data_IF_964956487101
#
_entry.id   IF_964956487101
#
_cell.length_a   1.000
_cell.length_b   1.000
_cell.length_c   1.000
_cell.angle_alpha   90.00
_cell.angle_beta   90.00
_cell.angle_gamma   90.00
#
_symmetry.space_group_name_H-M   'P 1'
#
loop_
_entity.id
_entity.type
_entity.pdbx_description
1 polymer ?
#
# COMPACT_ATOMS: atom_id res chain seq x y z
N UNK A 1 3.98 34.59 17.41
CA UNK A 1 5.02 33.53 17.58
C UNK A 1 4.67 32.11 17.11
N UNK A 2 3.27 32.12 16.85
CA UNK A 2 2.63 30.84 16.24
C UNK A 2 3.00 30.60 14.63
N UNK A 3 2.78 32.14 13.83
CA UNK A 3 2.29 31.42 12.41
C UNK A 3 3.54 31.30 11.68
N UNK A 4 4.91 31.76 12.14
CA UNK A 4 6.23 31.17 11.18
C UNK A 4 6.44 30.02 11.61
N UNK A 5 6.24 29.04 12.44
CA UNK A 5 6.37 27.80 12.40
C UNK A 5 5.11 26.88 11.37
N UNK A 6 4.30 27.22 11.18
CA UNK A 6 3.17 26.47 10.04
C UNK A 6 3.96 27.06 8.40
N UNK A 7 4.41 28.23 8.31
CA UNK A 7 5.20 28.24 7.03
C UNK A 7 5.97 27.77 6.65
N UNK A 8 7.15 27.11 7.56
CA UNK A 8 8.03 26.60 7.46
C UNK A 8 8.37 25.16 7.54
N UNK A 9 7.26 24.61 8.09
CA UNK A 9 6.72 22.93 7.89
C UNK A 9 6.05 22.69 6.46
N UNK A 10 5.26 23.56 5.71
CA UNK A 10 4.22 23.85 4.53
C UNK A 10 5.47 24.06 3.20
N UNK A 11 6.86 24.77 3.32
CA UNK A 11 7.01 24.90 2.51
C UNK A 11 8.80 23.75 2.66
N UNK A 12 8.62 23.04 3.17
CA UNK A 12 9.38 22.08 3.60
C UNK A 12 8.60 20.76 3.02
N UNK A 13 7.52 20.54 3.28
CA UNK A 13 6.31 19.67 2.51
C UNK A 13 6.59 19.38 1.12
N UNK A 14 6.88 20.67 0.51
CA UNK A 14 6.32 20.42 -1.24
C UNK A 14 7.69 20.98 -1.92
N UNK A 15 8.62 20.76 -1.08
CA UNK A 15 10.02 20.77 -1.82
C UNK A 15 10.16 19.17 -1.89
N UNK A 16 10.04 18.23 -0.48
CA UNK A 16 10.22 16.84 -0.76
C UNK A 16 9.43 15.97 -1.72
N UNK A 17 8.28 17.14 -2.18
CA UNK A 17 7.21 16.10 -3.34
C UNK A 17 8.13 16.60 -4.26
N UNK A 18 8.36 17.71 -4.47
CA UNK A 18 8.69 18.01 -6.08
C UNK A 18 10.75 17.46 -5.93
N UNK A 19 11.15 17.00 -4.87
CA UNK A 19 12.22 16.32 -4.81
C UNK A 19 11.90 14.99 -5.34
N UNK A 20 10.86 14.29 -4.85
CA UNK A 20 10.23 13.31 -5.87
C UNK A 20 10.00 12.85 -6.90
N UNK A 21 8.81 13.72 -7.04
CA UNK A 21 8.30 14.38 -8.51
C UNK A 21 9.79 14.06 -9.59
N UNK A 22 10.63 14.57 -9.28
CA UNK A 22 11.92 14.98 -10.07
C UNK A 22 12.66 13.87 -10.33
N UNK A 23 12.38 12.91 -9.97
CA UNK A 23 13.56 11.69 -9.60
C UNK A 23 12.78 10.55 -10.52
N UNK A 24 11.46 10.66 -10.05
CA UNK A 24 10.50 9.71 -10.97
C UNK A 24 10.52 10.14 -12.80
N UNK A 25 10.64 11.27 -13.31
CA UNK A 25 10.25 11.81 -14.56
C UNK A 25 11.94 11.78 -14.81
N UNK A 26 13.05 11.67 -14.18
CA UNK A 26 14.78 10.99 -14.19
C UNK A 26 14.26 9.55 -15.00
N UNK A 27 13.98 8.89 -14.20
CA UNK A 27 13.70 7.72 -14.54
C UNK A 27 12.57 7.87 -15.77
N UNK A 28 11.53 8.09 -15.61
CA UNK A 28 11.16 7.75 -17.23
C UNK A 28 12.05 8.00 -18.22
N UNK A 29 12.44 9.61 -18.41
CA UNK A 29 12.84 9.88 -19.37
C UNK A 29 13.81 8.88 -19.72
N UNK A 30 15.08 8.41 -18.64
CA UNK A 30 15.79 7.74 -18.85
C UNK A 30 15.63 6.43 -19.81
N UNK A 31 14.33 5.75 -19.46
CA UNK A 31 13.37 3.97 -19.81
C UNK A 31 13.22 4.44 -20.91
N UNK A 32 12.62 5.49 -21.18
CA UNK A 32 11.89 6.26 -22.69
C UNK A 32 12.89 5.91 -23.68
N UNK A 33 14.09 6.96 -22.89
CA UNK A 33 15.66 6.73 -24.24
C UNK A 33 16.07 5.42 -24.35
N UNK A 34 15.86 4.51 -23.22
CA UNK A 34 16.44 2.94 -23.61
C UNK A 34 15.89 2.54 -24.60
N UNK A 35 14.40 2.21 -24.51
CA UNK A 35 13.36 1.60 -25.16
C UNK A 35 13.61 1.88 -26.70
N UNK A 36 13.29 3.73 -26.64
CA UNK A 36 13.52 3.63 -28.47
C UNK A 36 15.19 3.29 -28.66
N UNK A 37 16.07 3.58 -27.93
CA UNK A 37 17.45 3.38 -28.66
C UNK A 37 17.09 1.18 -29.01
N UNK A 38 16.60 0.51 -27.84
CA UNK A 38 16.47 -0.93 -28.42
C UNK A 38 15.72 -0.94 -29.50
N UNK A 39 14.78 -0.06 -29.85
CA UNK A 39 13.49 -0.24 -30.71
C UNK A 39 14.50 0.46 -32.36
N UNK A 40 15.18 1.23 -31.99
CA UNK A 40 15.88 1.85 -33.65
C UNK A 40 17.35 0.20 -33.44
N UNK A 41 17.75 -0.25 -32.70
CA UNK A 41 18.76 -0.85 -33.18
C UNK A 41 18.35 -1.90 -33.64
N UNK A 42 16.87 -2.60 -33.29
CA UNK A 42 16.00 -3.61 -33.64
C UNK A 42 15.92 -3.25 -35.09
N UNK A 43 14.89 -2.15 -34.95
CA UNK A 43 15.36 -2.05 -36.81
C UNK A 43 16.52 -2.47 -37.82
N UNK A 44 18.11 -1.57 -37.10
CA UNK A 44 19.12 -1.46 -38.03
C UNK A 44 19.49 -2.69 -38.15
N UNK A 45 19.31 -3.79 -37.13
CA UNK A 45 19.61 -5.19 -37.25
C UNK A 45 18.83 -6.09 -38.37
N UNK A 46 17.44 -5.71 -37.94
CA UNK A 46 16.69 -5.87 -39.52
C UNK A 46 16.79 -6.17 -40.71
N UNK A 47 17.11 -4.69 -41.16
CA UNK A 47 17.56 -4.08 -42.57
C UNK A 47 19.04 -3.70 -42.53
N UNK A 48 19.81 -4.69 -42.00
CA UNK A 48 21.45 -4.68 -41.88
C UNK A 48 22.15 -4.67 -43.41
N UNK A 49 22.81 -3.38 -43.42
CA UNK A 49 23.77 -3.31 -44.63
C UNK A 49 25.34 -2.86 -43.71
N UNK A 50 26.26 -3.02 -44.89
CA UNK A 50 27.68 -2.78 -44.55
C UNK A 50 28.12 -1.23 -43.96
N UNK A 51 27.04 -0.38 -44.64
CA UNK A 51 27.02 0.86 -44.18
C UNK A 51 26.47 1.35 -42.89
N UNK A 52 25.32 0.46 -42.14
CA UNK A 52 24.95 0.78 -40.80
C UNK A 52 25.56 0.08 -39.80
N UNK A 53 26.65 -0.91 -40.30
CA UNK A 53 27.67 -0.78 -39.05
C UNK A 53 28.44 -0.02 -37.90
N UNK A 54 28.44 1.27 -38.26
CA UNK A 54 29.10 1.86 -37.11
C UNK A 54 27.91 2.60 -36.30
N UNK A 55 26.26 2.50 -36.98
CA UNK A 55 25.19 3.32 -36.47
C UNK A 55 25.00 1.77 -35.42
N UNK A 56 25.00 1.10 -35.87
CA UNK A 56 24.65 -0.30 -34.80
C UNK A 56 25.62 -0.48 -34.06
N UNK A 57 26.79 -0.29 -34.02
CA UNK A 57 27.53 -0.16 -32.88
C UNK A 57 27.26 0.91 -31.58
N UNK A 58 27.55 2.25 -32.52
CA UNK A 58 27.15 3.81 -31.37
C UNK A 58 25.81 3.04 -30.95
N UNK A 59 24.79 2.20 -31.34
CA UNK A 59 23.55 1.64 -30.53
C UNK A 59 23.43 1.07 -29.38
N UNK A 60 24.47 0.06 -29.70
CA UNK A 60 25.00 -1.13 -28.71
C UNK A 60 25.94 -0.59 -27.53
N UNK A 61 26.48 0.58 -27.87
CA UNK A 61 27.50 1.71 -26.89
C UNK A 61 26.41 2.04 -26.03
N UNK A 62 25.44 2.86 -26.65
CA UNK A 62 24.41 3.88 -26.14
C UNK A 62 23.54 2.80 -25.32
N UNK A 63 23.39 1.10 -25.31
CA UNK A 63 22.40 0.68 -24.67
C UNK A 63 22.93 0.25 -23.69
N UNK A 64 24.38 -0.02 -23.45
CA UNK A 64 25.61 -0.49 -22.57
C UNK A 64 25.23 0.83 -21.53
N UNK A 65 25.52 1.69 -21.87
CA UNK A 65 25.72 2.91 -20.66
C UNK A 65 24.37 3.08 -20.43
N UNK A 66 22.93 2.82 -21.08
CA UNK A 66 21.67 3.23 -20.22
C UNK A 66 21.26 2.03 -19.55
N UNK A 67 22.58 0.92 -19.42
CA UNK A 67 22.30 0.08 -18.34
C UNK A 67 22.86 0.36 -17.11
N UNK A 68 24.19 0.94 -17.70
CA UNK A 68 24.83 1.69 -16.42
C UNK A 68 24.56 2.65 -15.66
N UNK A 69 23.65 3.40 -16.56
CA UNK A 69 22.98 4.48 -15.96
C UNK A 69 21.65 4.00 -15.00
N UNK A 70 21.28 2.91 -15.46
CA UNK A 70 19.84 2.56 -14.80
C UNK A 70 20.37 2.21 -13.67
N UNK A 71 21.73 0.67 -13.59
CA UNK A 71 21.97 0.74 -12.32
C UNK A 71 22.47 1.84 -11.28
N UNK A 72 22.92 3.17 -11.52
CA UNK A 72 23.78 3.78 -10.55
C UNK A 72 22.51 4.51 -9.81
N UNK A 73 21.26 4.70 -10.81
CA UNK A 73 20.02 5.48 -10.11
C UNK A 73 18.96 4.80 -9.29
N UNK A 74 19.67 3.06 -9.78
CA UNK A 74 18.24 1.83 -8.38
C UNK A 74 18.52 2.53 -6.87
N UNK A 75 19.53 2.94 -6.29
CA UNK A 75 19.46 3.53 -5.13
C UNK A 75 18.43 4.69 -4.88
N UNK A 76 18.11 5.59 -5.78
CA UNK A 76 17.39 6.70 -5.38
C UNK A 76 15.67 6.25 -5.50
N UNK A 77 15.31 4.67 -5.41
CA UNK A 77 14.38 4.36 -5.40
C UNK A 77 14.31 3.23 -3.97
N UNK A 78 15.27 3.28 -3.20
CA UNK A 78 15.07 1.95 -2.06
C UNK A 78 13.74 2.27 -0.94
N UNK A 79 13.76 3.42 -0.75
CA UNK A 79 12.43 3.85 -0.30
C UNK A 79 11.22 3.61 -0.74
N UNK A 80 10.95 3.11 -2.20
CA UNK A 80 9.37 2.67 -2.73
C UNK A 80 9.50 0.82 -2.89
N UNK A 81 8.31 0.89 -2.31
CA UNK A 81 8.53 -0.79 -2.14
C UNK A 81 6.97 -0.97 -2.99
N UNK A 82 7.29 -1.96 -4.07
CA UNK A 82 6.78 -2.73 -5.09
C UNK A 82 6.25 -3.88 -4.54
N UNK A 83 4.60 -4.13 -4.21
CA UNK A 83 4.11 -5.51 -4.20
C UNK A 83 4.59 -6.82 -4.87
N UNK A 84 4.80 -7.64 -5.04
CA UNK A 84 5.44 -9.00 -5.94
C UNK A 84 4.12 -9.11 -6.31
N UNK A 85 2.81 -9.02 -5.53
CA UNK A 85 1.65 -9.69 -6.19
C UNK A 85 1.66 -8.22 -7.30
N UNK A 86 1.49 -7.64 -7.47
CA UNK A 86 1.29 -6.73 -8.75
C UNK A 86 2.61 -7.16 -10.06
N UNK A 87 3.29 -7.85 -9.86
CA UNK A 87 4.16 -8.64 -10.65
C UNK A 87 3.14 -9.59 -11.93
N UNK A 88 2.72 -10.29 -11.28
CA UNK A 88 1.47 -10.97 -11.68
C UNK A 88 0.38 -10.35 -13.05
N UNK A 89 0.19 -9.03 -12.26
CA UNK A 89 -0.93 -8.06 -13.33
C UNK A 89 0.13 -7.43 -14.27
N UNK A 90 0.89 -7.21 -14.03
CA UNK A 90 2.61 -7.02 -14.82
C UNK A 90 2.28 -7.89 -15.93
N UNK A 91 2.62 -9.37 -15.71
CA UNK A 91 2.80 -10.39 -16.66
C UNK A 91 1.45 -10.38 -17.48
N UNK A 92 0.74 -10.50 -16.98
CA UNK A 92 -0.70 -10.23 -17.82
C UNK A 92 -0.86 -9.46 -18.96
N UNK A 93 -0.41 -8.54 -18.79
CA UNK A 93 -0.15 -7.31 -19.75
C UNK A 93 -1.33 -6.54 -19.11
N UNK A 94 -2.10 -6.36 -17.79
CA UNK A 94 -3.06 -5.91 -17.20
C UNK A 94 -2.16 -4.64 -16.19
N UNK A 95 -3.93 -3.43 -16.33
CA UNK A 95 -2.95 -2.51 -15.50
C UNK A 95 -2.77 -2.64 -14.55
N UNK A 96 -1.81 -1.81 -13.97
CA UNK A 96 -1.76 -1.87 -12.55
C UNK A 96 -2.38 -1.19 -11.91
N UNK A 97 -3.08 -0.24 -12.12
CA UNK A 97 -4.37 0.54 -11.43
C UNK A 97 -5.43 -1.03 -10.84
N UNK A 98 -5.49 -1.55 -11.69
CA UNK A 98 -6.49 -2.74 -11.12
C UNK A 98 -5.80 -3.42 -9.91
N UNK A 99 -5.01 -3.64 -9.19
CA UNK A 99 -4.69 -4.30 -8.11
C UNK A 99 -4.89 -3.21 -6.97
N UNK A 100 -4.22 -2.05 -7.01
CA UNK A 100 -5.06 -1.32 -5.93
C UNK A 100 -6.15 -1.03 -6.19
N UNK A 101 -7.05 -0.96 -7.04
CA UNK A 101 -8.41 -0.95 -6.79
C UNK A 101 -8.66 -2.46 -6.14
N UNK A 102 -8.30 -3.59 -6.30
CA UNK A 102 -9.15 -4.87 -6.28
C UNK A 102 -8.33 -4.42 -4.29
N UNK A 103 -7.26 -4.19 -4.02
CA UNK A 103 -6.80 -3.99 -2.29
C UNK A 103 -7.73 -3.28 -2.21
N UNK A 104 -8.17 -2.05 -2.61
CA UNK A 104 -9.43 -1.06 -2.01
C UNK A 104 -10.32 -1.90 -1.13
N UNK A 105 -11.23 -2.48 -2.20
CA UNK A 105 -12.20 -3.33 -2.38
C UNK A 105 -12.13 -4.38 -1.83
N UNK A 106 -11.32 -5.49 -1.33
CA UNK A 106 -10.50 -6.10 -0.42
C UNK A 106 -10.67 -5.81 0.89
N UNK A 107 -9.91 -4.66 1.38
CA UNK A 107 -9.67 -3.93 2.33
C UNK A 107 -11.12 -3.36 3.50
N UNK A 108 -12.17 -3.22 2.57
CA UNK A 108 -13.26 -2.83 2.78
C UNK A 108 -13.85 -3.63 2.85
N UNK A 109 -14.14 -5.08 2.29
CA UNK A 109 -14.98 -5.75 2.25
C UNK A 109 -14.76 -6.85 3.68
N UNK A 110 -13.40 -7.00 4.11
CA UNK A 110 -12.61 -7.09 4.88
C UNK A 110 -12.90 -6.44 6.26
N UNK A 111 -12.70 -4.91 6.18
CA UNK A 111 -13.10 -4.14 7.31
C UNK A 111 -14.64 -4.66 7.86
N UNK A 112 -15.88 -4.27 6.96
CA UNK A 112 -17.09 -4.65 7.42
C UNK A 112 -17.41 -6.46 7.84
N UNK A 113 -16.74 -7.37 7.03
CA UNK A 113 -16.69 -8.67 7.59
C UNK A 113 -16.02 -8.51 9.16
N UNK A 114 -15.20 -7.93 9.41
CA UNK A 114 -14.51 -7.46 10.82
C UNK A 114 -15.49 -7.02 11.66
N UNK A 115 -15.79 -6.10 11.27
CA UNK A 115 -17.38 -5.23 11.95
C UNK A 115 -18.73 -6.51 12.76
N UNK A 116 -18.96 -6.99 11.58
CA UNK A 116 -19.90 -7.73 11.56
C UNK A 116 -19.60 -9.09 12.80
N UNK A 117 -18.50 -9.41 12.52
CA UNK A 117 -17.92 -10.31 13.79
C UNK A 117 -17.96 -9.74 14.91
N UNK A 118 -17.10 -8.25 15.25
CA UNK A 118 -17.16 -8.10 16.31
C UNK A 118 -18.84 -7.51 16.98
N UNK A 119 -19.71 -6.86 16.08
CA UNK A 119 -21.19 -7.17 16.51
C UNK A 119 -21.80 -8.02 17.35
N UNK A 120 -21.58 -9.32 16.13
CA UNK A 120 -22.15 -10.44 16.98
C UNK A 120 -21.49 -11.12 17.94
N UNK A 121 -19.93 -10.96 18.43
CA UNK A 121 -19.81 -11.40 19.47
C UNK A 121 -20.05 -10.00 20.91
N UNK A 122 -20.55 -8.77 20.63
CA UNK A 122 -21.19 -7.94 21.49
C UNK A 122 -22.66 -8.92 21.79
N UNK A 123 -23.55 -9.04 20.60
CA UNK A 123 -24.69 -9.35 20.73
C UNK A 123 -24.70 -10.80 21.77
N UNK A 124 -24.00 -11.80 21.41
CA UNK A 124 -23.71 -13.08 22.13
C UNK A 124 -23.89 -12.84 23.26
N UNK A 125 -22.39 -12.06 23.66
CA UNK A 125 -22.20 -11.68 24.87
C UNK A 125 -23.29 -10.84 26.06
N UNK A 126 -23.94 -10.19 25.19
CA UNK A 126 -24.41 -9.65 26.09
C UNK A 126 -26.05 -10.61 25.91
N UNK A 127 -26.64 -11.64 25.40
CA UNK A 127 -27.30 -12.82 25.56
C UNK A 127 -26.94 -13.96 26.58
N UNK A 128 -26.03 -13.84 26.30
CA UNK A 128 -24.65 -14.65 27.14
C UNK A 128 -25.09 -14.72 28.86
N UNK A 129 -24.84 -12.94 28.73
CA UNK A 129 -25.10 -12.25 30.30
C UNK A 129 -26.11 -12.28 30.89
N UNK A 130 -27.50 -12.14 30.03
CA UNK A 130 -28.97 -12.30 30.33
C UNK A 130 -29.09 -13.68 30.73
N UNK A 131 -28.84 -14.93 30.02
CA UNK A 131 -28.93 -16.05 30.65
C UNK A 131 -28.37 -16.50 31.67
N UNK A 132 -26.97 -15.90 31.94
CA UNK A 132 -26.11 -16.44 33.18
C UNK A 132 -26.94 -15.82 34.21
N UNK A 133 -27.53 -14.37 34.00
CA UNK A 133 -27.88 -13.59 35.38
C UNK A 133 -29.23 -14.00 35.37
N UNK A 134 -30.22 -15.20 34.44
CA UNK A 134 -31.53 -15.66 35.09
C UNK A 134 -31.00 -16.88 35.84
N UNK A 135 -30.26 -17.51 35.04
CA UNK A 135 -30.19 -18.93 35.46
C UNK A 135 -28.96 -19.09 37.23
N UNK A 136 -27.99 -17.96 37.16
CA UNK A 136 -27.20 -18.04 38.24
C UNK A 136 -27.07 -16.65 38.42
N UNK A 137 -27.36 -16.02 39.30
CA UNK A 137 -27.44 -14.77 39.42
C UNK A 137 -26.38 -14.11 40.03
N UNK A 138 -26.32 -15.17 41.65
CA UNK A 138 -24.92 -14.42 42.65
C UNK A 138 -23.84 -14.80 41.89
N UNK A 139 -23.36 -15.77 40.64
CA UNK A 139 -22.46 -16.04 40.32
C UNK A 139 -21.79 -14.71 38.71
N UNK A 140 -23.20 -14.50 38.66
CA UNK A 140 -23.27 -13.56 37.63
C UNK A 140 -22.65 -12.35 37.70
N UNK A 141 -22.93 -11.42 38.85
CA UNK A 141 -22.82 -10.84 39.86
C UNK A 141 -21.00 -10.67 40.08
N UNK A 142 -20.68 -11.72 40.85
CA UNK A 142 -19.04 -12.14 41.12
C UNK A 142 -18.45 -11.77 39.91
N UNK A 143 -18.65 -12.32 38.72
CA UNK A 143 -18.23 -12.38 37.05
C UNK A 143 -17.88 -11.10 36.96
N UNK A 144 -19.11 -10.42 36.74
CA UNK A 144 -19.61 -9.33 36.46
C UNK A 144 -18.36 -8.17 37.60
N UNK A 145 -18.70 -8.06 38.61
CA UNK A 145 -17.12 -7.37 39.59
C UNK A 145 -15.78 -7.58 39.57
N UNK A 146 -15.35 -8.83 39.28
CA UNK A 146 -14.20 -9.00 38.84
C UNK A 146 -13.99 -8.62 37.47
N UNK A 147 -14.90 -8.66 36.47
CA UNK A 147 -14.61 -7.61 35.10
C UNK A 147 -14.33 -6.04 35.10
N UNK A 148 -14.88 -5.47 36.39
CA UNK A 148 -14.81 -3.85 36.75
C UNK A 148 -15.88 -3.71 35.83
N UNK A 149 -17.12 -4.34 35.62
CA UNK A 149 -18.26 -3.95 35.27
C UNK A 149 -19.08 -3.32 36.09
N UNK A 150 -18.89 -2.71 37.00
CA UNK A 150 -19.93 -1.90 38.27
C UNK A 150 -21.25 -1.62 38.07
N UNK A 151 -21.45 -0.72 36.69
CA UNK A 151 -23.03 -0.13 36.60
C UNK A 151 -23.84 -1.47 35.99
N UNK A 152 -23.18 -2.81 35.63
CA UNK A 152 -23.74 -4.04 34.88
C UNK A 152 -23.91 -4.57 36.23
N UNK A 153 -23.21 -4.60 37.41
CA UNK A 153 -23.45 -5.58 38.53
C UNK A 153 -24.66 -4.78 39.52
N UNK A 154 -24.62 -3.53 39.64
CA UNK A 154 -25.61 -3.24 40.54
C UNK A 154 -27.16 -3.12 40.14
N UNK A 155 -27.20 -2.69 38.65
CA UNK A 155 -28.51 -3.16 38.13
C UNK A 155 -29.14 -4.50 38.58
N UNK A 156 -27.92 -5.72 38.10
CA UNK A 156 -28.49 -7.09 38.28
C UNK A 156 -28.81 -6.90 39.86
N UNK A 157 -27.97 -6.81 41.18
CA UNK A 157 -28.03 -6.74 42.40
C UNK A 157 -29.90 -5.58 42.70
N UNK A 158 -30.40 -4.65 42.19
CA UNK A 158 -30.79 -4.07 42.30
C UNK A 158 -32.75 -4.84 42.01
N UNK A 159 -32.30 -5.83 40.91
CA UNK A 159 -33.62 -6.10 40.19
C UNK A 159 -33.98 -8.08 41.32
N UNK A 160 -33.24 -7.95 42.39
CA UNK A 160 -33.05 -9.25 43.19
C UNK A 160 -33.41 -9.56 44.08
N UNK A 161 -34.06 -7.71 44.79
CA UNK A 161 -34.49 -7.40 45.93
C UNK A 161 -35.64 -6.89 45.85
#
# INVERSE_FOLDING_TARGET
MEHDGQQHLQKSSSRKEKEMEDRFDKLERTLEQFQENARIMGSTAADFSTRSQDQLNQKIHTLISGLAQMDAMKHEFDDVKVPLELMDVLDRGETPYLYSKEMLERTVQKNEEVNGKIEMYRKFRASLLKHMGDELPSDTVKYLTARQEHKAAEQLKQNLQ
#
